data_IF_216047239091
#
_entry.id   IF_216047239091
#
_cell.length_a   1.000
_cell.length_b   1.000
_cell.length_c   1.000
_cell.angle_alpha   90.00
_cell.angle_beta   90.00
_cell.angle_gamma   90.00
#
_symmetry.space_group_name_H-M   'P 1'
#
loop_
_entity.id
_entity.type
_entity.pdbx_description
1 polymer ?
#
# COMPACT_ATOMS: atom_id res chain seq x y z
N UNK A 1 -10.30 -10.31 -34.08
CA UNK A 1 -10.01 -11.42 -33.40
C UNK A 1 -9.55 -11.09 -32.08
N UNK A 2 -11.18 -11.25 -30.90
CA UNK A 2 -10.77 -11.48 -29.55
C UNK A 2 -9.85 -12.32 -28.99
N UNK A 3 -8.67 -11.75 -28.67
CA UNK A 3 -7.88 -12.65 -27.84
C UNK A 3 -8.43 -13.73 -26.26
N UNK A 4 -9.25 -14.63 -26.54
CA UNK A 4 -9.44 -15.30 -24.90
C UNK A 4 -8.15 -15.90 -24.95
N UNK A 5 -7.39 -15.46 -23.90
CA UNK A 5 -6.18 -16.34 -23.35
C UNK A 5 -6.60 -16.44 -22.04
N UNK A 6 -6.66 -16.88 -21.54
CA UNK A 6 -6.80 -17.89 -19.76
C UNK A 6 -5.73 -16.63 -19.03
N UNK A 7 -6.30 -16.34 -17.95
CA UNK A 7 -5.49 -15.62 -17.09
C UNK A 7 -4.16 -16.37 -17.05
N UNK A 8 -2.90 -16.09 -17.18
CA UNK A 8 -1.75 -16.36 -17.07
C UNK A 8 -1.60 -16.51 -15.20
N UNK A 9 -1.38 -17.89 -14.66
CA UNK A 9 -1.44 -18.27 -13.18
C UNK A 9 -0.18 -17.96 -12.60
N UNK A 10 0.88 -17.23 -13.42
CA UNK A 10 2.15 -17.04 -12.98
C UNK A 10 1.98 -15.46 -12.93
N UNK A 11 1.31 -15.07 -11.60
CA UNK A 11 1.76 -13.67 -11.18
C UNK A 11 3.35 -13.57 -11.52
N UNK A 12 3.37 -12.15 -12.14
CA UNK A 12 5.18 -12.23 -11.75
C UNK A 12 5.03 -11.63 -10.89
N UNK A 13 6.12 -11.47 -10.25
CA UNK A 13 6.67 -10.79 -8.84
C UNK A 13 6.46 -9.45 -8.81
N UNK A 14 5.16 -8.64 -9.37
CA UNK A 14 4.53 -7.38 -9.17
C UNK A 14 4.30 -7.20 -7.85
N UNK A 15 4.49 -5.75 -7.04
CA UNK A 15 3.92 -5.37 -5.89
C UNK A 15 2.38 -5.39 -6.05
N UNK A 16 1.45 -5.40 -5.45
CA UNK A 16 0.34 -5.66 -5.88
C UNK A 16 0.39 -3.82 -5.26
N UNK A 17 -1.22 -3.45 -5.63
CA UNK A 17 -1.12 -1.86 -5.74
C UNK A 17 -2.44 -1.05 -4.45
N UNK A 18 -3.29 -2.24 -4.60
CA UNK A 18 -4.23 -2.05 -3.86
C UNK A 18 -4.74 -3.02 -2.28
N UNK A 19 -5.17 -2.86 -1.29
CA UNK A 19 -5.57 -3.77 -0.30
C UNK A 19 -6.71 -5.06 -1.15
N UNK A 20 -7.30 -4.31 -2.21
CA UNK A 20 -8.34 -5.40 -2.52
C UNK A 20 -7.80 -6.30 -3.26
N UNK A 21 -6.24 -6.42 -3.34
CA UNK A 21 -5.91 -7.70 -4.13
C UNK A 21 -4.31 -8.27 -2.88
N UNK A 22 -4.60 -7.65 -1.96
CA UNK A 22 -4.03 -8.36 -0.71
C UNK A 22 -5.06 -9.66 -0.27
N UNK A 23 -3.75 -10.68 -0.54
CA UNK A 23 -4.65 -12.04 -0.51
C UNK A 23 -3.57 -12.74 0.67
N UNK A 24 -2.75 -12.00 1.78
CA UNK A 24 -1.83 -12.31 2.41
C UNK A 24 -2.31 -11.65 3.49
N UNK A 25 -2.75 -10.90 4.13
CA UNK A 25 -3.09 -9.96 5.07
C UNK A 25 -2.42 -9.17 5.25
N UNK A 26 -1.36 -8.34 4.50
CA UNK A 26 -0.48 -7.33 4.78
C UNK A 26 -1.22 -5.72 5.20
N UNK A 27 -2.50 -5.63 4.63
CA UNK A 27 -3.16 -4.71 4.53
C UNK A 27 -3.46 -4.35 6.30
N UNK A 28 -3.34 -4.47 7.07
CA UNK A 28 -3.86 -4.24 8.59
C UNK A 28 -2.67 -3.51 8.90
N UNK A 29 -1.42 -4.16 8.89
CA UNK A 29 -0.10 -3.58 8.68
C UNK A 29 0.54 -1.96 8.04
N UNK A 30 -0.20 -1.91 6.72
CA UNK A 30 -0.21 -0.99 5.79
C UNK A 30 -1.39 0.10 6.54
N UNK A 31 -2.42 -0.38 6.86
CA UNK A 31 -3.29 0.67 7.65
C UNK A 31 -2.80 1.26 8.50
N UNK A 32 -2.39 0.49 10.23
CA UNK A 32 -1.48 0.85 11.31
C UNK A 32 -0.36 1.82 10.71
N UNK A 33 0.80 1.40 9.63
CA UNK A 33 1.70 2.57 9.47
C UNK A 33 1.11 3.90 8.91
N UNK A 34 -0.18 3.50 8.00
CA UNK A 34 -1.05 5.20 7.56
C UNK A 34 -1.01 5.65 8.71
N UNK A 35 -1.91 5.42 9.62
CA UNK A 35 -2.07 5.91 10.80
C UNK A 35 -1.19 7.04 11.85
N UNK A 36 -0.58 5.80 11.84
CA UNK A 36 1.20 6.74 12.76
C UNK A 36 1.74 7.41 11.84
N UNK A 37 1.64 7.64 10.64
CA UNK A 37 2.18 9.18 9.42
C UNK A 37 0.96 9.67 9.37
N UNK A 38 -0.04 9.64 9.06
CA UNK A 38 -1.02 10.45 9.44
C UNK A 38 -1.06 11.03 10.62
N UNK A 39 -0.87 10.71 12.16
CA UNK A 39 -0.79 11.27 13.40
C UNK A 39 -0.19 12.34 13.72
N UNK A 40 1.40 12.47 13.10
CA UNK A 40 2.95 12.46 12.98
C UNK A 40 2.32 14.20 12.90
N UNK A 41 2.80 14.83 14.24
CA UNK A 41 2.40 16.30 14.64
C UNK A 41 3.76 17.00 14.97
N UNK A 42 4.83 16.30 14.41
CA UNK A 42 6.37 17.16 14.57
C UNK A 42 6.40 18.37 14.32
N UNK A 43 7.28 19.56 14.25
CA UNK A 43 7.96 20.09 13.49
C UNK A 43 8.99 20.00 12.39
N UNK A 44 9.63 18.76 12.38
CA UNK A 44 10.88 18.20 11.55
C UNK A 44 10.80 17.01 10.47
N UNK A 45 11.71 16.58 9.41
CA UNK A 45 11.41 16.07 8.74
C UNK A 45 10.92 14.53 9.23
N UNK A 46 9.98 13.30 8.67
CA UNK A 46 9.85 12.25 9.67
C UNK A 46 10.32 11.74 8.43
N UNK A 47 11.23 10.80 8.74
CA UNK A 47 11.85 9.12 7.63
C UNK A 47 11.13 8.42 8.66
N UNK A 48 11.19 7.62 7.59
CA UNK A 48 10.46 5.85 8.05
C UNK A 48 11.08 5.06 6.98
N UNK A 49 11.48 3.60 7.59
CA UNK A 49 12.16 2.90 7.09
C UNK A 49 11.57 1.41 7.38
N UNK A 50 11.04 0.86 5.75
CA UNK A 50 10.55 -0.36 5.92
C UNK A 50 11.17 -1.69 5.83
N UNK A 51 11.71 -2.83 6.29
CA UNK A 51 12.70 -3.82 6.73
C UNK A 51 11.77 -5.14 6.53
N UNK A 52 12.79 -5.93 6.07
CA UNK A 52 12.52 -7.13 5.47
C UNK A 52 13.21 -8.03 4.73
N UNK A 53 12.66 -9.40 5.03
CA UNK A 53 13.42 -9.88 3.62
C UNK A 53 13.08 -9.92 2.01
N UNK A 54 13.93 -10.33 0.81
CA UNK A 54 13.77 -10.07 -0.45
C UNK A 54 12.60 -10.81 -0.58
N UNK A 55 11.70 -9.76 -1.92
CA UNK A 55 10.37 -10.66 -1.79
C UNK A 55 8.89 -10.81 -1.00
N UNK A 56 9.35 -10.29 0.79
CA UNK A 56 8.03 -10.41 1.33
C UNK A 56 7.15 -9.19 1.12
N UNK A 57 7.36 -8.53 0.49
CA UNK A 57 6.20 -7.58 -0.25
C UNK A 57 6.19 -6.02 0.23
N UNK A 58 7.31 -5.58 1.09
CA UNK A 58 7.65 -4.27 1.17
C UNK A 58 7.14 -3.04 -0.20
N UNK A 59 7.38 -3.66 -1.61
CA UNK A 59 6.72 -2.36 -2.06
C UNK A 59 5.17 -2.54 -2.06
N UNK A 60 4.59 -3.79 -1.70
CA UNK A 60 3.02 -3.60 -2.15
C UNK A 60 2.68 -3.26 -0.49
N UNK A 61 3.28 -3.47 0.67
CA UNK A 61 3.01 -2.37 1.24
C UNK A 61 2.75 -0.77 1.58
N UNK A 62 3.91 -0.43 0.60
CA UNK A 62 4.02 0.97 0.31
C UNK A 62 2.97 1.09 -0.56
N UNK A 63 2.70 0.68 -0.87
CA UNK A 63 1.39 1.08 -1.91
C UNK A 63 0.11 1.19 -1.36
N UNK A 64 0.21 0.26 -0.79
CA UNK A 64 -1.35 0.24 0.42
C UNK A 64 -1.02 0.93 1.39
N UNK A 65 0.13 1.61 1.91
CA UNK A 65 0.35 3.05 2.66
C UNK A 65 -0.40 3.71 2.17
N UNK A 66 0.67 3.94 1.00
CA UNK A 66 -0.57 5.28 -0.02
C UNK A 66 -1.76 5.09 -0.49
N UNK A 67 -2.45 4.38 -1.11
CA UNK A 67 -3.30 3.70 -0.80
C UNK A 67 -4.50 4.77 0.35
N UNK A 68 -3.77 4.55 1.71
CA UNK A 68 -4.31 5.01 3.33
C UNK A 68 -4.36 6.40 2.91
N UNK A 69 -3.12 6.78 3.20
CA UNK A 69 -3.03 8.83 3.29
C UNK A 69 -4.00 9.19 1.75
N UNK A 70 -3.90 8.72 0.83
CA UNK A 70 -4.69 9.85 0.08
C UNK A 70 -6.17 9.28 0.26
N UNK A 71 -6.36 8.57 0.69
CA UNK A 71 -8.18 8.48 1.27
C UNK A 71 -8.40 9.75 2.30
N UNK A 72 -7.56 9.09 3.52
CA UNK A 72 -7.35 10.03 4.60
C UNK A 72 -7.34 11.56 4.14
N UNK A 73 -6.39 12.11 3.44
CA UNK A 73 -6.33 13.51 2.84
C UNK A 73 -7.12 14.35 2.06
N UNK A 74 -8.62 13.34 1.56
CA UNK A 74 -9.24 14.01 1.02
C UNK A 74 -10.66 14.48 1.83
N UNK A 75 -10.64 14.09 3.44
CA UNK A 75 -11.84 13.77 3.85
C UNK A 75 -11.82 15.28 4.79
N UNK A 76 -10.52 16.18 4.58
CA UNK A 76 -10.04 17.14 4.90
C UNK A 76 -10.03 18.69 4.68
N UNK A 77 -10.86 18.66 2.98
CA UNK A 77 -10.82 19.32 2.50
C UNK A 77 -12.36 20.28 1.84
N UNK A 78 -13.14 20.44 3.37
CA UNK A 78 -14.73 20.90 3.28
C UNK A 78 -14.75 22.38 1.85
N UNK A 79 -15.38 22.36 1.21
CA UNK A 79 -15.45 23.51 0.51
C UNK A 79 -16.02 24.71 0.67
#
# INVERSE_FOLDING_TARGET
MISNRPPNPFSADRPIRSKSEDLLGRSAFAESLAAVVEGWTGNDSLVVALYGPWGIGKTSIKNMVLENLRRGGRALRPS
#
